data_IF_484257229854
#
_entry.id   IF_484257229854
#
_cell.length_a   1.000
_cell.length_b   1.000
_cell.length_c   1.000
_cell.angle_alpha   90.00
_cell.angle_beta   90.00
_cell.angle_gamma   90.00
#
_symmetry.space_group_name_H-M   'P 1'
#
loop_
_entity.id
_entity.type
_entity.pdbx_description
1 polymer ?
#
# COMPACT_ATOMS: atom_id res chain seq x y z
N UNK A 1 -8.47 23.01 -0.22
CA UNK A 1 -7.73 22.14 -0.79
C UNK A 1 -7.79 22.21 -2.17
N UNK A 2 -6.52 22.56 -2.94
CA UNK A 2 -6.46 22.72 -4.29
C UNK A 2 -5.74 21.36 -4.84
N UNK A 3 -6.01 20.94 -6.05
CA UNK A 3 -5.49 19.67 -6.80
C UNK A 3 -4.37 20.21 -7.76
N UNK A 4 -3.40 19.36 -7.38
CA UNK A 4 -2.16 20.20 -8.24
C UNK A 4 -1.48 18.88 -9.22
N UNK A 5 -1.43 18.89 -10.31
CA UNK A 5 -1.04 17.90 -11.37
C UNK A 5 0.16 18.15 -12.23
N UNK A 6 0.96 17.25 -11.58
CA UNK A 6 2.69 17.20 -12.39
C UNK A 6 3.01 15.96 -12.99
N UNK A 7 3.83 16.18 -13.27
CA UNK A 7 4.82 14.91 -13.98
C UNK A 7 5.83 14.72 -12.84
N UNK A 8 6.27 13.16 -12.90
CA UNK A 8 6.93 12.57 -12.34
C UNK A 8 8.14 11.47 -13.29
N UNK A 9 9.31 10.87 -13.38
CA UNK A 9 10.04 10.37 -13.88
C UNK A 9 9.75 8.74 -13.08
N UNK A 10 9.16 7.53 -13.68
CA UNK A 10 8.72 6.69 -13.79
C UNK A 10 10.53 5.88 -12.74
N UNK A 11 11.30 6.13 -12.67
CA UNK A 11 12.15 5.81 -11.63
C UNK A 11 11.82 6.10 -9.95
N UNK A 12 11.32 7.57 -10.12
CA UNK A 12 11.04 7.88 -8.75
C UNK A 12 9.14 7.33 -8.65
N UNK A 13 8.85 7.38 -9.34
CA UNK A 13 7.25 7.30 -9.79
C UNK A 13 6.52 5.76 -9.34
N UNK A 14 7.87 4.63 -9.93
CA UNK A 14 7.66 3.90 -8.77
C UNK A 14 7.86 3.53 -7.44
N UNK A 15 8.97 3.98 -7.43
CA UNK A 15 9.24 4.31 -5.84
C UNK A 15 8.25 4.49 -5.10
N UNK A 16 7.33 5.85 -5.47
CA UNK A 16 6.15 6.01 -4.72
C UNK A 16 5.20 5.46 -4.76
N UNK A 17 5.26 4.87 -5.93
CA UNK A 17 3.79 3.59 -5.79
C UNK A 17 3.87 2.66 -5.06
N UNK A 18 5.63 2.42 -4.89
CA UNK A 18 5.93 1.13 -4.12
C UNK A 18 5.80 1.02 -2.33
N UNK A 19 5.78 2.40 -1.99
CA UNK A 19 5.34 2.94 -0.87
C UNK A 19 6.73 3.66 -0.33
N UNK A 20 7.86 3.34 -0.93
CA UNK A 20 9.59 3.54 -0.54
C UNK A 20 9.30 4.87 -0.27
N UNK A 21 9.37 5.93 -1.30
CA UNK A 21 9.59 7.15 -1.36
C UNK A 21 8.21 7.87 -1.10
N UNK A 22 7.90 8.58 0.53
CA UNK A 22 7.15 8.93 0.65
C UNK A 22 7.17 10.80 0.81
N UNK A 23 7.66 10.98 0.14
CA UNK A 23 8.16 12.78 0.18
C UNK A 23 8.84 13.12 -1.23
N UNK A 24 8.06 14.20 -1.96
CA UNK A 24 8.60 14.93 -3.07
C UNK A 24 9.08 16.45 -3.10
N UNK A 25 9.96 16.47 -3.68
CA UNK A 25 10.48 17.74 -3.65
C UNK A 25 10.26 18.69 -4.51
N UNK A 26 9.82 19.43 -4.72
CA UNK A 26 9.44 20.69 -5.74
C UNK A 26 9.53 21.81 -5.54
N UNK A 27 9.74 22.94 -6.72
CA UNK A 27 9.96 24.48 -6.73
C UNK A 27 8.20 24.93 -6.11
N UNK A 28 8.37 25.37 -4.63
CA UNK A 28 6.69 26.05 -4.55
C UNK A 28 6.44 27.09 -5.36
N UNK A 29 6.53 26.76 -6.59
CA UNK A 29 5.60 27.99 -7.80
C UNK A 29 4.13 28.02 -6.96
N UNK A 30 3.40 27.13 -6.80
CA UNK A 30 2.10 26.61 -6.51
C UNK A 30 1.16 26.85 -5.13
N UNK A 31 2.17 27.34 -3.79
CA UNK A 31 1.58 27.84 -2.72
C UNK A 31 1.40 26.23 -2.30
N UNK A 32 1.76 25.16 -2.39
CA UNK A 32 1.47 24.12 -1.85
C UNK A 32 1.20 24.03 -0.30
N UNK A 33 -0.13 23.58 -0.08
CA UNK A 33 -0.71 23.15 1.10
C UNK A 33 -0.58 21.93 1.84
N UNK A 34 -0.95 21.73 2.99
CA UNK A 34 -1.46 20.45 3.55
C UNK A 34 -2.98 20.22 3.29
N UNK A 35 -3.32 19.25 3.23
CA UNK A 35 -4.71 18.89 2.64
C UNK A 35 -4.63 19.16 0.83
N UNK A 36 -3.69 19.79 0.62
CA UNK A 36 -4.11 19.86 -1.12
C UNK A 36 -3.80 18.19 -1.50
N UNK A 37 -3.93 17.76 -3.11
CA UNK A 37 -3.91 16.96 -3.70
C UNK A 37 -3.23 17.04 -4.43
N UNK A 38 -2.41 16.06 -4.76
CA UNK A 38 -0.73 15.81 -5.68
C UNK A 38 -1.15 14.78 -6.65
N UNK A 39 -1.57 15.31 -7.44
CA UNK A 39 -1.66 13.92 -8.93
C UNK A 39 -0.34 13.56 -9.79
N UNK A 40 0.23 12.70 -9.91
CA UNK A 40 1.90 12.22 -10.27
C UNK A 40 1.73 11.79 -11.44
N UNK A 41 1.44 12.36 -12.91
CA UNK A 41 1.75 11.78 -13.63
C UNK A 41 3.49 11.27 -14.37
N UNK A 42 2.75 9.99 -14.51
CA UNK A 42 4.10 9.10 -14.45
C UNK A 42 4.56 9.75 -15.76
N UNK A 43 6.16 9.61 -16.44
CA UNK A 43 6.81 10.01 -17.76
C UNK A 43 8.12 9.02 -17.01
N UNK A 44 7.65 8.70 -19.30
CA UNK A 44 9.53 8.19 -19.22
C UNK A 44 10.69 9.06 -19.41
N UNK A 45 11.63 8.25 -19.90
CA UNK A 45 13.03 8.90 -19.45
C UNK A 45 13.17 10.23 -20.71
N UNK A 46 12.49 9.77 -22.08
CA UNK A 46 12.33 11.27 -22.61
C UNK A 46 10.93 12.36 -22.64
N UNK A 47 10.16 11.76 -21.51
CA UNK A 47 9.18 12.95 -21.03
C UNK A 47 8.20 12.73 -21.44
N UNK A 48 7.65 11.52 -22.43
CA UNK A 48 6.74 11.43 -22.27
C UNK A 48 5.25 10.84 -21.61
N UNK A 49 4.07 10.89 -21.57
CA UNK A 49 3.64 10.22 -20.59
C UNK A 49 3.06 8.97 -20.62
N UNK A 50 2.92 8.00 -19.73
CA UNK A 50 2.76 6.52 -20.11
C UNK A 50 1.10 6.09 -20.05
N UNK A 51 0.39 7.19 -19.31
CA UNK A 51 -1.04 7.17 -19.06
C UNK A 51 -1.36 6.74 -17.47
N UNK A 52 0.30 6.26 -17.19
CA UNK A 52 -0.34 6.27 -15.52
C UNK A 52 -0.33 7.33 -14.51
N UNK A 53 -1.25 7.12 -13.16
CA UNK A 53 -1.17 8.52 -12.47
C UNK A 53 -0.88 7.80 -11.35
N UNK A 54 -0.86 8.46 -9.70
CA UNK A 54 -0.66 8.42 -8.26
C UNK A 54 -1.41 9.59 -8.32
N UNK A 55 -2.72 9.20 -6.81
CA UNK A 55 -3.35 10.66 -6.50
C UNK A 55 -3.32 10.54 -5.03
N UNK A 56 -2.46 11.49 -3.95
CA UNK A 56 -1.72 11.68 -3.41
C UNK A 56 -2.61 12.77 -2.33
N UNK A 57 -3.14 12.87 -1.03
CA UNK A 57 -3.22 13.86 -0.08
C UNK A 57 -1.65 14.15 -0.11
N UNK A 58 -1.65 15.58 0.32
CA UNK A 58 -0.18 16.68 0.94
C UNK A 58 -0.27 16.53 2.37
N UNK A 59 -0.03 15.65 3.66
CA UNK A 59 -0.33 15.90 4.84
C UNK A 59 0.77 16.59 5.35
N UNK A 60 2.13 16.89 4.74
CA UNK A 60 2.51 18.15 5.51
C UNK A 60 3.24 19.11 4.25
N UNK A 61 4.01 20.56 4.25
CA UNK A 61 4.72 20.93 3.84
C UNK A 61 5.69 21.66 4.25
N UNK A 62 6.95 20.66 4.34
CA UNK A 62 8.63 21.72 4.80
C UNK A 62 9.22 22.69 3.63
N UNK A 63 8.71 24.36 4.07
CA UNK A 63 9.52 25.27 3.36
C UNK A 63 11.27 25.15 3.48
N UNK A 64 11.67 25.45 2.48
CA UNK A 64 13.03 25.38 2.06
C UNK A 64 13.50 26.69 3.10
N UNK A 65 14.53 26.83 2.82
CA UNK A 65 15.89 28.13 3.38
C UNK A 65 16.42 27.24 4.54
N UNK A 66 15.80 26.22 5.16
CA UNK A 66 17.07 25.66 6.22
C UNK A 66 17.40 24.10 5.77
N UNK A 67 18.46 23.44 6.15
CA UNK A 67 18.48 21.96 5.94
C UNK A 67 19.40 22.05 4.79
N UNK A 68 19.79 22.76 4.07
CA UNK A 68 20.36 22.50 3.23
C UNK A 68 19.52 22.76 1.91
N UNK A 69 18.00 23.09 2.11
CA UNK A 69 17.20 23.65 1.20
C UNK A 69 17.28 24.94 0.29
N UNK A 70 17.14 25.24 -0.45
CA UNK A 70 16.63 26.59 -1.26
C UNK A 70 15.63 27.50 -0.79
N UNK A 71 15.58 28.28 -0.82
CA UNK A 71 14.19 29.32 -0.63
C UNK A 71 13.26 28.88 -1.34
N UNK A 72 13.34 28.56 -2.80
CA UNK A 72 12.65 28.42 -3.50
C UNK A 72 11.72 26.85 -3.48
N UNK A 73 12.60 26.18 -2.83
CA UNK A 73 12.16 24.72 -2.59
C UNK A 73 11.39 24.03 -1.67
N UNK A 74 10.05 23.48 -1.55
CA UNK A 74 9.45 22.58 -0.39
C UNK A 74 9.35 20.96 -0.61
N UNK A 75 9.15 20.23 0.23
CA UNK A 75 9.27 19.06 0.44
C UNK A 75 7.75 18.83 0.82
N UNK A 76 7.08 18.30 0.22
CA UNK A 76 5.61 17.56 0.30
C UNK A 76 5.63 16.04 1.02
N UNK A 77 5.21 15.97 1.87
CA UNK A 77 4.98 14.85 2.73
C UNK A 77 3.89 13.98 1.95
N UNK A 78 3.67 13.23 1.43
CA UNK A 78 2.52 12.38 0.65
C UNK A 78 1.88 11.17 1.40
N UNK A 79 0.40 10.95 1.39
CA UNK A 79 -0.48 9.91 2.21
C UNK A 79 0.04 9.21 1.55
N UNK A 80 0.49 7.71 1.84
CA UNK A 80 0.90 6.50 1.47
C UNK A 80 -0.72 5.54 1.54
N UNK A 81 -1.68 6.18 0.56
CA UNK A 81 -2.96 5.34 0.84
C UNK A 81 -2.72 4.21 0.39
N UNK A 82 -2.28 3.85 -0.70
CA UNK A 82 -1.97 2.67 -1.59
C UNK A 82 -1.09 1.38 -1.03
N UNK A 83 -0.01 1.39 0.19
CA UNK A 83 0.47 0.57 1.06
C UNK A 83 -0.95 0.29 2.10
N UNK A 84 -1.63 1.09 2.86
CA UNK A 84 -2.09 1.57 3.41
C UNK A 84 -3.79 0.13 3.01
N UNK A 85 -3.96 0.81 1.88
CA UNK A 85 -5.07 -0.46 1.47
C UNK A 85 -4.38 -1.67 1.17
N UNK A 86 -3.33 -2.00 0.61
CA UNK A 86 -2.66 -3.28 0.60
C UNK A 86 -2.35 -3.89 1.98
N UNK A 87 -2.83 -3.41 2.86
CA UNK A 87 -2.58 -3.49 4.24
C UNK A 87 -3.61 -4.08 4.78
N UNK A 88 -4.66 -3.56 5.06
CA UNK A 88 -6.08 -3.44 5.17
C UNK A 88 -7.13 -4.60 4.19
N UNK A 89 -6.37 -5.22 2.75
CA UNK A 89 -6.48 -6.16 2.17
C UNK A 89 -6.49 -7.03 2.74
N UNK A 90 -4.70 -7.13 3.30
CA UNK A 90 -4.24 -8.42 3.24
C UNK A 90 -4.71 -8.89 4.81
N UNK A 91 -4.69 -7.96 5.30
CA UNK A 91 -5.98 -8.55 6.94
C UNK A 91 -7.44 -8.68 6.68
N UNK A 92 -7.92 -8.18 5.52
CA UNK A 92 -9.18 -9.05 5.00
C UNK A 92 -8.54 -10.62 5.03
N UNK A 93 -8.22 -10.29 3.68
CA UNK A 93 -8.02 -11.45 3.13
C UNK A 93 -7.63 -12.93 4.36
N UNK A 94 -6.70 -12.36 5.44
CA UNK A 94 -6.10 -13.71 6.04
C UNK A 94 -7.03 -13.67 7.19
N UNK A 95 -8.18 -13.00 7.53
CA UNK A 95 -9.29 -13.36 8.37
C UNK A 95 -10.31 -14.18 8.24
N UNK A 96 -10.23 -13.96 6.36
CA UNK A 96 -11.16 -14.84 5.40
C UNK A 96 -10.55 -16.50 5.53
N UNK A 97 -9.54 -16.43 5.73
CA UNK A 97 -8.42 -17.50 5.23
C UNK A 97 -8.66 -18.48 6.93
N UNK A 98 -8.42 -17.74 8.11
CA UNK A 98 -9.19 -18.39 9.22
C UNK A 98 -10.54 -18.76 9.14
N UNK A 99 -11.71 -17.83 8.56
CA UNK A 99 -12.79 -17.98 9.06
C UNK A 99 -13.06 -19.79 8.01
N UNK A 100 -12.41 -19.61 6.75
CA UNK A 100 -12.67 -20.92 5.88
C UNK A 100 -11.95 -22.27 7.01
N UNK A 101 -11.13 -22.18 7.32
CA UNK A 101 -10.59 -23.38 7.97
C UNK A 101 -11.07 -23.48 9.02
N UNK A 102 -11.47 -22.95 10.00
CA UNK A 102 -12.54 -23.73 10.96
C UNK A 102 -13.58 -23.47 10.66
N UNK A 103 -14.64 -22.71 9.55
CA UNK A 103 -15.61 -23.62 9.06
C UNK A 103 -15.42 -24.94 8.05
N UNK A 104 -14.02 -25.28 7.59
CA UNK A 104 -13.69 -26.70 7.32
C UNK A 104 -13.80 -27.64 8.50
N UNK A 105 -12.64 -27.35 9.18
CA UNK A 105 -12.56 -28.29 10.53
C UNK A 105 -13.90 -28.35 11.61
N UNK A 106 -15.08 -27.92 11.30
CA UNK A 106 -16.26 -27.76 12.16
C UNK A 106 -16.79 -28.91 11.37
N UNK A 107 -16.94 -28.66 9.63
CA UNK A 107 -17.39 -29.37 8.68
C UNK A 107 -16.83 -31.17 8.52
N UNK A 108 -15.36 -31.58 9.11
CA UNK A 108 -14.58 -32.83 9.17
C UNK A 108 -15.36 -34.27 9.54
N UNK A 109 -15.49 -33.65 10.15
CA UNK A 109 -16.54 -35.09 11.11
C UNK A 109 -17.38 -35.74 10.37
N UNK A 110 -18.24 -34.60 9.87
CA UNK A 110 -19.81 -34.93 9.18
C UNK A 110 -19.41 -35.69 7.12
N UNK A 111 -18.06 -34.88 6.79
CA UNK A 111 -17.13 -35.72 5.89
C UNK A 111 -17.10 -36.92 6.23
N UNK A 112 -16.50 -37.52 7.79
CA UNK A 112 -15.77 -38.68 7.96
C UNK A 112 -17.58 -39.43 8.18
N UNK A 113 -17.98 -39.42 9.05
CA UNK A 113 -19.15 -39.72 9.14
C UNK A 113 -19.95 -40.41 8.00
N UNK A 114 -20.01 -39.56 7.08
CA UNK A 114 -20.86 -39.97 5.92
C UNK A 114 -19.51 -40.83 5.49
N UNK A 115 -19.03 -41.50 5.64
CA UNK A 115 -17.60 -42.60 4.67
C UNK A 115 -17.14 -41.91 3.95
N UNK A 116 -17.04 -40.68 3.56
CA UNK A 116 -15.92 -40.03 2.31
C UNK A 116 -14.84 -39.86 2.72
N UNK A 117 -13.84 -39.66 2.12
CA UNK A 117 -12.33 -39.20 2.51
C UNK A 117 -12.16 -37.50 2.87
N UNK A 118 -11.57 -37.63 3.99
CA UNK A 118 -10.80 -35.75 4.16
C UNK A 118 -9.91 -35.70 3.67
N UNK A 119 -8.99 -36.13 2.95
CA UNK A 119 -7.56 -36.23 3.15
C UNK A 119 -7.17 -34.43 1.84
N UNK A 120 -8.47 -34.46 1.42
CA UNK A 120 -8.23 -32.88 0.44
C UNK A 120 -8.58 -31.93 1.44
N UNK A 121 -9.97 -32.07 2.22
CA UNK A 121 -10.46 -31.34 3.23
C UNK A 121 -9.16 -31.19 4.14
N UNK A 122 -8.19 -31.57 4.41
CA UNK A 122 -7.45 -31.55 5.31
C UNK A 122 -5.98 -30.96 4.84
N UNK A 123 -5.87 -31.00 4.05
CA UNK A 123 -4.80 -30.54 3.13
C UNK A 123 -5.38 -28.89 3.10
N UNK A 124 -6.26 -28.33 2.47
CA UNK A 124 -7.14 -27.62 1.93
C UNK A 124 -7.08 -26.34 3.89
N UNK A 125 -7.21 -27.18 4.89
CA UNK A 125 -7.14 -26.65 6.15
C UNK A 125 -6.30 -25.92 6.48
N UNK A 126 -4.86 -27.14 6.17
CA UNK A 126 -4.02 -26.66 6.65
C UNK A 126 -3.08 -25.93 5.65
N UNK A 127 -3.13 -25.54 4.36
CA UNK A 127 -2.79 -24.68 3.49
C UNK A 127 -3.06 -23.24 3.74
N UNK A 128 -4.59 -23.30 3.65
CA UNK A 128 -5.59 -22.25 5.01
C UNK A 128 -4.80 -21.54 6.00
N UNK A 129 -4.66 -22.11 6.97
CA UNK A 129 -3.90 -21.74 8.22
C UNK A 129 -2.45 -21.64 7.84
N UNK A 130 -2.10 -21.86 7.05
CA UNK A 130 -0.18 -21.54 6.87
C UNK A 130 -0.51 -20.33 6.49
N UNK A 131 -1.10 -20.02 4.65
CA UNK A 131 -1.19 -18.26 4.45
C UNK A 131 -1.65 -17.37 5.35
N UNK A 132 -2.69 -17.49 6.40
CA UNK A 132 -3.14 -17.24 7.34
C UNK A 132 -1.74 -16.67 8.19
N UNK A 133 -0.96 -17.50 8.53
CA UNK A 133 0.18 -17.69 9.46
C UNK A 133 1.11 -16.56 8.69
N UNK A 134 1.35 -16.74 7.40
CA UNK A 134 2.06 -15.98 6.37
C UNK A 134 2.04 -14.55 6.47
N UNK A 135 0.08 -14.58 6.28
CA UNK A 135 0.01 -13.28 6.02
C UNK A 135 -0.09 -12.62 7.62
N UNK A 136 -0.26 -12.75 8.65
CA UNK A 136 0.28 -12.45 10.46
C UNK A 136 1.18 -11.76 10.69
N UNK A 137 2.33 -12.42 9.73
CA UNK A 137 3.62 -12.36 10.26
C UNK A 137 4.32 -11.47 9.42
N UNK A 138 3.93 -11.22 8.19
CA UNK A 138 3.70 -9.71 7.24
C UNK A 138 3.57 -8.61 8.16
N UNK A 139 2.17 -8.27 8.26
CA UNK A 139 1.43 -7.87 8.71
C UNK A 139 2.10 -6.97 9.75
N UNK A 140 2.56 -7.75 11.01
CA UNK A 140 3.01 -7.32 12.32
C UNK A 140 4.19 -6.76 11.26
N UNK A 141 5.21 -7.57 10.68
CA UNK A 141 6.42 -6.57 10.33
C UNK A 141 5.97 -5.23 9.28
N UNK A 142 5.05 -4.94 8.86
CA UNK A 142 4.43 -3.54 8.23
C UNK A 142 3.91 -2.54 9.20
N UNK A 143 3.23 -3.24 10.36
CA UNK A 143 3.02 -2.39 11.54
C UNK A 143 4.37 -1.95 11.91
N UNK A 144 5.00 -3.04 12.85
CA UNK A 144 6.63 -2.57 13.22
C UNK A 144 7.54 -1.29 12.38
N UNK A 145 7.47 -1.45 11.24
CA UNK A 145 7.94 -0.69 10.10
C UNK A 145 7.26 1.21 10.46
N UNK A 146 6.17 1.15 10.49
CA UNK A 146 5.01 1.99 10.82
C UNK A 146 4.94 3.14 11.39
N UNK A 147 5.64 2.54 13.42
CA UNK A 147 5.99 3.32 14.21
C UNK A 147 7.20 3.92 14.51
#
# INVERSE_FOLDING_TARGET
MKLHEVKTQSEFFNEVRLGRKTAEIRVNDRNYQANDVLIQHEVDSEGHKTGASLVHEITHVQQGSKFGLSKEVCVLSLSNSSHLNSVILMGHLRDRLVEAADCMEAGIDVVREAGLTTADLKRQIQDSRYFATEATTLLKKLGEEAA
#
